data_IF_438316564964
#
_entry.id   IF_438316564964
#
_cell.length_a   1.000
_cell.length_b   1.000
_cell.length_c   1.000
_cell.angle_alpha   90.00
_cell.angle_beta   90.00
_cell.angle_gamma   90.00
#
_symmetry.space_group_name_H-M   'P 1'
#
loop_
_entity.id
_entity.type
_entity.pdbx_description
1 polymer ?
2 water ?
#
# COMPACT_ATOMS: atom_id res chain seq x y z
N UNK A 4 5.17 -20.89 -0.41
CA UNK A 4 5.79 -20.18 -1.57
C UNK A 4 6.64 -18.94 -1.27
N UNK A 5 6.07 -17.91 -0.63
CA UNK A 5 6.84 -16.70 -0.28
C UNK A 5 6.67 -16.43 1.24
N UNK A 6 7.78 -16.38 1.97
CA UNK A 6 7.73 -16.22 3.42
C UNK A 6 8.45 -14.95 3.80
N UNK A 7 7.96 -14.27 4.84
CA UNK A 7 8.59 -13.04 5.31
C UNK A 7 8.96 -13.21 6.78
N UNK A 8 10.23 -12.95 7.11
CA UNK A 8 10.77 -13.18 8.46
C UNK A 8 11.20 -11.88 9.09
N UNK A 9 10.55 -11.52 10.19
CA UNK A 9 11.02 -10.44 11.06
C UNK A 9 11.56 -11.07 12.32
N UNK A 10 12.59 -10.47 12.91
CA UNK A 10 13.13 -11.00 14.18
C UNK A 10 12.09 -11.08 15.26
N UNK A 11 12.04 -12.22 15.94
CA UNK A 11 11.08 -12.36 17.05
C UNK A 11 9.67 -12.80 16.67
N UNK A 12 9.38 -12.95 15.37
CA UNK A 12 8.08 -13.46 14.91
C UNK A 12 8.20 -14.82 14.22
N UNK A 13 7.09 -15.59 14.21
CA UNK A 13 7.01 -16.74 13.32
C UNK A 13 7.13 -16.23 11.89
N UNK A 14 7.59 -17.08 10.98
CA UNK A 14 7.58 -16.77 9.55
C UNK A 14 6.16 -16.38 9.12
N UNK A 15 6.05 -15.37 8.28
CA UNK A 15 4.75 -15.00 7.72
C UNK A 15 4.63 -15.64 6.34
N UNK A 16 3.65 -16.53 6.20
CA UNK A 16 3.42 -17.24 4.94
C UNK A 16 2.50 -16.37 4.07
N UNK A 17 3.05 -15.62 3.11
CA UNK A 17 2.26 -14.59 2.42
C UNK A 17 1.17 -15.24 1.58
N UNK A 18 -0.07 -14.80 1.73
CA UNK A 18 -1.13 -15.40 0.90
C UNK A 18 -1.59 -14.44 -0.19
N UNK A 19 -2.19 -15.01 -1.24
CA UNK A 19 -2.72 -14.24 -2.34
C UNK A 19 -3.90 -13.36 -1.90
N UNK A 20 -4.10 -12.28 -2.66
CA UNK A 20 -5.29 -11.43 -2.61
C UNK A 20 -5.48 -10.75 -1.26
N UNK A 21 -4.36 -10.43 -0.62
CA UNK A 21 -4.34 -9.93 0.75
C UNK A 21 -3.37 -8.77 0.82
N UNK A 22 -3.81 -7.66 1.37
CA UNK A 22 -2.93 -6.53 1.54
C UNK A 22 -2.32 -6.61 2.93
N UNK A 23 -0.99 -6.72 2.98
CA UNK A 23 -0.27 -6.78 4.28
C UNK A 23 0.11 -5.37 4.71
N UNK A 24 -0.46 -4.91 5.82
CA UNK A 24 -0.09 -3.60 6.34
C UNK A 24 1.07 -3.75 7.30
N UNK A 25 2.07 -2.88 7.14
CA UNK A 25 3.30 -3.00 7.91
C UNK A 25 3.56 -1.67 8.61
N UNK A 26 3.74 -1.70 9.92
CA UNK A 26 3.98 -0.44 10.65
C UNK A 26 4.04 -0.68 12.15
N UNK A 27 4.27 0.40 12.89
CA UNK A 27 4.37 0.36 14.35
C UNK A 27 2.98 0.43 15.00
N UNK A 28 1.96 0.85 14.23
CA UNK A 28 0.56 0.83 14.69
C UNK A 28 0.10 -0.59 15.09
N UNK A 29 -0.52 -0.73 16.27
CA UNK A 29 -1.11 -2.02 16.64
C UNK A 29 -2.31 -2.42 15.77
N UNK A 30 -2.48 -3.72 15.61
CA UNK A 30 -3.65 -4.27 14.94
C UNK A 30 -3.43 -4.52 13.45
N UNK A 31 -2.21 -4.29 12.95
CA UNK A 31 -1.91 -4.53 11.54
C UNK A 31 -1.49 -5.97 11.38
N UNK A 32 -1.45 -6.48 10.16
CA UNK A 32 -0.96 -7.86 9.95
C UNK A 32 0.47 -7.94 10.46
N UNK A 33 1.28 -6.91 10.17
CA UNK A 33 2.68 -6.92 10.57
C UNK A 33 2.96 -5.67 11.43
N UNK A 34 2.70 -5.79 12.72
CA UNK A 34 2.90 -4.68 13.63
C UNK A 34 4.22 -4.94 14.30
N UNK A 35 5.16 -4.03 14.09
CA UNK A 35 6.51 -4.12 14.62
C UNK A 35 6.73 -2.96 15.60
N UNK A 36 7.08 -3.26 16.85
CA UNK A 36 7.16 -2.19 17.89
C UNK A 36 8.37 -1.22 17.82
N UNK A 37 9.30 -1.47 16.93
CA UNK A 37 10.54 -0.70 16.85
C UNK A 37 10.34 0.80 16.56
N UNK A 38 11.11 1.65 17.25
CA UNK A 38 10.95 3.09 17.10
C UNK A 38 11.37 3.63 15.74
N UNK A 39 12.16 2.87 14.98
CA UNK A 39 12.56 3.33 13.63
C UNK A 39 11.49 3.02 12.56
N UNK A 40 10.39 2.42 12.97
CA UNK A 40 9.33 2.11 12.01
C UNK A 40 8.20 3.09 12.16
N UNK A 41 7.67 3.59 11.04
CA UNK A 41 6.54 4.53 11.06
C UNK A 41 5.24 3.81 11.43
N UNK A 42 4.29 4.55 11.99
CA UNK A 42 2.96 3.98 12.28
C UNK A 42 2.34 3.31 11.04
N UNK A 43 2.36 4.03 9.92
CA UNK A 43 1.95 3.48 8.61
C UNK A 43 3.15 3.41 7.67
N UNK A 44 3.92 2.35 7.77
CA UNK A 44 5.24 2.36 7.16
C UNK A 44 5.20 1.90 5.71
N UNK A 45 4.55 0.78 5.47
CA UNK A 45 4.59 0.15 4.16
C UNK A 45 3.47 -0.87 3.97
N UNK A 46 3.38 -1.40 2.75
CA UNK A 46 2.38 -2.42 2.43
C UNK A 46 3.00 -3.45 1.51
N UNK A 47 2.59 -4.71 1.64
CA UNK A 47 3.08 -5.77 0.75
C UNK A 47 1.88 -6.56 0.21
N UNK A 48 2.10 -7.19 -0.94
CA UNK A 48 1.07 -7.94 -1.59
C UNK A 48 1.72 -9.00 -2.44
N UNK A 49 0.97 -10.05 -2.76
CA UNK A 49 1.37 -10.96 -3.82
C UNK A 49 0.78 -10.37 -5.10
N UNK A 50 1.64 -9.98 -6.03
CA UNK A 50 1.20 -9.31 -7.28
C UNK A 50 0.62 -10.33 -8.26
N UNK A 51 1.27 -11.50 -8.30
CA UNK A 51 0.91 -12.66 -9.12
C UNK A 51 1.72 -13.84 -8.57
N UNK A 52 1.46 -15.05 -9.04
CA UNK A 52 2.14 -16.22 -8.49
C UNK A 52 3.66 -16.05 -8.35
N UNK A 53 4.15 -16.22 -7.12
CA UNK A 53 5.59 -16.13 -6.80
C UNK A 53 6.23 -14.74 -6.85
N UNK A 54 5.42 -13.68 -6.91
CA UNK A 54 5.96 -12.31 -7.03
C UNK A 54 5.34 -11.43 -5.95
N UNK A 55 6.18 -10.82 -5.12
CA UNK A 55 5.69 -9.91 -4.07
C UNK A 55 5.95 -8.45 -4.48
N UNK A 56 4.95 -7.60 -4.28
CA UNK A 56 5.13 -6.16 -4.46
C UNK A 56 5.25 -5.55 -3.07
N UNK A 57 6.26 -4.70 -2.88
CA UNK A 57 6.35 -3.92 -1.66
C UNK A 57 6.21 -2.45 -2.06
N UNK A 58 5.46 -1.68 -1.28
CA UNK A 58 5.36 -0.25 -1.53
C UNK A 58 5.60 0.52 -0.23
N UNK A 59 6.46 1.53 -0.32
CA UNK A 59 6.78 2.35 0.85
C UNK A 59 5.66 3.36 1.00
N UNK A 60 5.16 3.54 2.23
CA UNK A 60 4.17 4.57 2.45
C UNK A 60 4.81 5.74 3.17
N UNK A 61 4.64 5.83 4.49
CA UNK A 61 5.28 6.93 5.22
C UNK A 61 6.75 6.58 5.50
N UNK A 62 7.05 5.29 5.61
CA UNK A 62 8.39 4.84 5.99
C UNK A 62 9.24 4.50 4.76
N UNK A 63 10.56 4.40 4.92
CA UNK A 63 11.45 4.04 3.79
C UNK A 63 11.71 2.53 3.76
N UNK A 64 11.96 2.00 2.57
CA UNK A 64 12.25 0.57 2.39
C UNK A 64 13.54 0.40 1.61
N UNK A 65 14.31 -0.61 2.01
CA UNK A 65 15.58 -0.91 1.35
C UNK A 65 15.59 -2.39 1.01
N UNK A 66 15.99 -2.69 -0.23
CA UNK A 66 16.05 -4.07 -0.69
C UNK A 66 17.54 -4.31 -0.98
N UNK A 67 18.13 -5.24 -0.23
CA UNK A 67 19.59 -5.46 -0.35
C UNK A 67 20.35 -4.13 -0.27
N UNK A 68 19.97 -3.31 0.72
CA UNK A 68 20.58 -2.01 1.02
C UNK A 68 20.32 -0.88 0.00
N UNK A 69 19.48 -1.12 -1.00
CA UNK A 69 19.07 -0.08 -1.96
C UNK A 69 17.65 0.41 -1.66
N UNK A 70 17.52 1.72 -1.52
CA UNK A 70 16.19 2.30 -1.29
C UNK A 70 15.27 2.09 -2.48
N UNK A 71 14.02 1.78 -2.19
CA UNK A 71 13.01 1.59 -3.22
C UNK A 71 11.71 2.25 -2.75
N UNK A 72 10.93 2.77 -3.68
CA UNK A 72 9.59 3.26 -3.35
C UNK A 72 8.56 2.18 -3.62
N UNK A 73 8.68 1.51 -4.76
CA UNK A 73 7.84 0.35 -5.08
C UNK A 73 8.68 -0.66 -5.85
N UNK A 74 8.58 -1.93 -5.48
CA UNK A 74 9.45 -2.93 -6.08
C UNK A 74 8.73 -4.27 -6.15
N UNK A 75 8.95 -5.01 -7.24
CA UNK A 75 8.36 -6.33 -7.41
C UNK A 75 9.51 -7.32 -7.35
N UNK A 76 9.34 -8.33 -6.50
CA UNK A 76 10.43 -9.27 -6.18
C UNK A 76 9.94 -10.70 -6.40
N UNK A 77 10.68 -11.46 -7.22
CA UNK A 77 10.41 -12.89 -7.41
C UNK A 77 11.70 -13.67 -7.23
N UNK A 78 11.64 -14.99 -7.40
CA UNK A 78 12.83 -15.86 -7.20
C UNK A 78 14.04 -15.41 -8.01
N UNK A 79 13.80 -14.85 -9.19
CA UNK A 79 14.86 -14.42 -10.09
C UNK A 79 15.68 -13.29 -9.48
N UNK A 80 15.09 -12.58 -8.51
CA UNK A 80 15.72 -11.43 -7.88
C UNK A 80 16.41 -11.80 -6.59
N UNK A 81 16.29 -13.07 -6.21
CA UNK A 81 16.80 -13.53 -4.94
C UNK A 81 18.22 -14.07 -5.11
N UNK A 82 18.93 -14.16 -3.99
CA UNK A 82 20.21 -14.82 -3.92
C UNK A 82 20.04 -16.00 -2.96
N UNK A 83 20.34 -17.20 -3.45
CA UNK A 83 20.09 -18.45 -2.74
C UNK A 83 18.67 -18.50 -2.16
N UNK A 84 17.71 -17.97 -2.92
CA UNK A 84 16.28 -17.96 -2.53
C UNK A 84 15.85 -16.89 -1.53
N UNK A 85 16.76 -15.99 -1.17
CA UNK A 85 16.51 -14.97 -0.15
C UNK A 85 16.77 -13.54 -0.61
N UNK A 86 16.08 -12.60 0.05
CA UNK A 86 16.23 -11.18 -0.22
C UNK A 86 16.25 -10.46 1.12
N UNK A 87 17.25 -9.60 1.35
CA UNK A 87 17.30 -8.79 2.57
C UNK A 87 16.44 -7.55 2.39
N UNK A 88 15.61 -7.28 3.38
CA UNK A 88 14.77 -6.10 3.40
C UNK A 88 15.11 -5.28 4.63
N UNK A 89 14.88 -3.98 4.54
CA UNK A 89 14.92 -3.14 5.73
C UNK A 89 13.79 -2.13 5.71
N UNK A 90 13.06 -2.04 6.82
CA UNK A 90 11.98 -1.06 6.98
C UNK A 90 12.43 -0.07 8.05
N UNK A 91 12.74 1.16 7.66
CA UNK A 91 13.38 2.08 8.60
C UNK A 91 14.76 1.51 8.91
N UNK A 92 14.95 1.12 10.16
CA UNK A 92 16.17 0.44 10.60
C UNK A 92 15.94 -1.02 11.03
N UNK A 93 14.74 -1.53 10.74
CA UNK A 93 14.38 -2.93 11.07
C UNK A 93 14.63 -3.86 9.90
N UNK A 94 15.51 -4.84 10.09
CA UNK A 94 15.77 -5.78 8.99
C UNK A 94 14.81 -6.96 8.97
N UNK A 95 14.56 -7.49 7.78
CA UNK A 95 13.68 -8.63 7.58
C UNK A 95 14.24 -9.43 6.41
N UNK A 96 13.68 -10.62 6.16
CA UNK A 96 14.15 -11.47 5.07
C UNK A 96 12.94 -12.06 4.36
N UNK A 97 12.93 -12.00 3.04
CA UNK A 97 11.99 -12.78 2.22
C UNK A 97 12.68 -14.04 1.74
N UNK A 98 11.93 -15.14 1.73
CA UNK A 98 12.43 -16.43 1.23
C UNK A 98 11.41 -16.95 0.23
N UNK A 99 11.90 -17.41 -0.92
CA UNK A 99 11.06 -17.96 -1.98
C UNK A 99 11.20 -19.48 -1.98
N UNK A 100 10.08 -20.21 -2.05
CA UNK A 100 10.15 -21.69 -1.96
C UNK A 100 10.14 -22.29 -3.35
N UNK B 2 -9.10 21.48 4.82
CA UNK B 2 -7.91 22.31 5.15
C UNK B 2 -6.70 21.43 4.93
N UNK B 3 -6.60 20.40 5.78
CA UNK B 3 -5.79 19.23 5.54
C UNK B 3 -6.76 18.05 5.55
N UNK B 4 -8.05 18.36 5.39
CA UNK B 4 -9.07 17.33 5.22
C UNK B 4 -8.95 16.80 3.79
N UNK B 5 -8.81 15.49 3.67
CA UNK B 5 -8.77 14.82 2.37
C UNK B 5 -9.81 13.71 2.42
N UNK B 6 -10.74 13.72 1.47
CA UNK B 6 -11.78 12.68 1.40
C UNK B 6 -11.76 11.94 0.07
N UNK B 7 -12.08 10.65 0.13
CA UNK B 7 -12.19 9.82 -1.05
C UNK B 7 -13.66 9.52 -1.26
N UNK B 8 -14.12 9.67 -2.51
CA UNK B 8 -15.52 9.46 -2.87
C UNK B 8 -15.62 8.35 -3.92
N UNK B 9 -16.42 7.33 -3.65
CA UNK B 9 -16.83 6.34 -4.66
C UNK B 9 -18.35 6.51 -4.79
N UNK B 10 -18.87 6.49 -6.02
CA UNK B 10 -20.27 6.91 -6.31
C UNK B 10 -21.32 6.37 -5.34
N UNK B 11 -22.16 7.26 -4.81
CA UNK B 11 -23.25 6.86 -3.90
C UNK B 11 -22.81 6.06 -2.66
N UNK B 12 -21.54 6.18 -2.32
CA UNK B 12 -21.03 5.70 -1.05
C UNK B 12 -20.82 6.97 -0.24
N UNK B 13 -20.91 6.88 1.10
CA UNK B 13 -20.52 8.04 1.91
C UNK B 13 -19.03 8.40 1.67
N UNK B 14 -18.69 9.69 1.69
CA UNK B 14 -17.27 10.11 1.62
C UNK B 14 -16.47 9.38 2.69
N UNK B 15 -15.22 9.01 2.39
CA UNK B 15 -14.33 8.49 3.41
C UNK B 15 -13.31 9.58 3.70
N UNK B 16 -13.33 10.09 4.92
CA UNK B 16 -12.41 11.12 5.34
C UNK B 16 -11.12 10.41 5.76
N UNK B 17 -9.99 10.76 5.16
CA UNK B 17 -8.74 10.00 5.45
C UNK B 17 -8.05 10.51 6.71
N UNK B 18 -7.77 9.60 7.63
CA UNK B 18 -7.12 9.93 8.90
C UNK B 18 -5.63 9.66 8.79
N UNK B 19 -4.81 10.50 9.42
CA UNK B 19 -3.36 10.31 9.40
C UNK B 19 -2.95 8.97 10.00
N UNK B 20 -1.77 8.52 9.59
CA UNK B 20 -1.11 7.32 10.12
C UNK B 20 -1.97 6.08 10.06
N UNK B 21 -2.80 6.04 9.02
CA UNK B 21 -3.72 4.92 8.81
C UNK B 21 -3.57 4.39 7.38
N UNK B 22 -3.44 3.08 7.22
CA UNK B 22 -3.30 2.50 5.91
C UNK B 22 -4.70 2.10 5.44
N UNK B 23 -5.18 2.70 4.38
CA UNK B 23 -6.52 2.38 3.85
C UNK B 23 -6.38 1.34 2.77
N UNK B 24 -6.87 0.14 3.03
CA UNK B 24 -6.89 -0.90 2.02
C UNK B 24 -8.06 -0.70 1.08
N UNK B 25 -7.80 -0.77 -0.23
CA UNK B 25 -8.82 -0.53 -1.26
C UNK B 25 -8.98 -1.79 -2.07
N UNK B 26 -10.17 -2.37 -2.08
CA UNK B 26 -10.36 -3.57 -2.88
C UNK B 26 -11.79 -4.07 -2.89
N UNK B 27 -12.00 -5.18 -3.59
CA UNK B 27 -13.31 -5.85 -3.68
C UNK B 27 -13.51 -6.78 -2.48
N UNK B 28 -12.44 -7.14 -1.79
CA UNK B 28 -12.56 -8.03 -0.63
C UNK B 28 -13.43 -7.35 0.45
N UNK B 29 -14.29 -8.13 1.11
CA UNK B 29 -15.11 -7.61 2.19
C UNK B 29 -14.23 -7.35 3.40
N UNK B 30 -14.62 -6.35 4.19
CA UNK B 30 -13.94 -6.04 5.46
C UNK B 30 -12.77 -5.08 5.35
N UNK B 31 -12.54 -4.52 4.17
CA UNK B 31 -11.46 -3.52 4.04
C UNK B 31 -11.96 -2.14 4.45
N UNK B 32 -11.05 -1.18 4.61
CA UNK B 32 -11.45 0.20 4.86
C UNK B 32 -12.30 0.69 3.71
N UNK B 33 -11.93 0.31 2.50
CA UNK B 33 -12.64 0.76 1.32
C UNK B 33 -12.94 -0.49 0.49
N UNK B 34 -14.09 -1.10 0.76
CA UNK B 34 -14.52 -2.32 0.07
C UNK B 34 -15.54 -1.91 -0.98
N UNK B 35 -15.22 -2.19 -2.24
CA UNK B 35 -16.03 -1.72 -3.36
C UNK B 35 -16.45 -2.94 -4.14
N UNK B 36 -17.77 -3.15 -4.23
CA UNK B 36 -18.30 -4.31 -4.95
C UNK B 36 -18.43 -4.01 -6.45
N UNK B 37 -17.31 -4.09 -7.17
CA UNK B 37 -17.31 -3.90 -8.61
C UNK B 37 -16.33 -4.90 -9.20
N UNK B 38 -16.73 -5.55 -10.29
CA UNK B 38 -15.95 -6.63 -10.92
C UNK B 38 -14.57 -6.17 -11.38
N UNK B 39 -14.41 -4.88 -11.67
CA UNK B 39 -13.13 -4.44 -12.18
C UNK B 39 -12.20 -3.99 -11.05
N UNK B 40 -12.67 -4.07 -9.81
CA UNK B 40 -11.82 -3.85 -8.65
C UNK B 40 -11.22 -5.20 -8.25
N UNK B 41 -9.90 -5.28 -8.12
CA UNK B 41 -9.28 -6.47 -7.58
C UNK B 41 -9.59 -6.65 -6.09
N UNK B 42 -9.51 -7.90 -5.63
CA UNK B 42 -9.67 -8.21 -4.21
C UNK B 42 -8.71 -7.38 -3.35
N UNK B 43 -7.45 -7.28 -3.79
CA UNK B 43 -6.40 -6.49 -3.10
C UNK B 43 -5.89 -5.42 -4.08
N UNK B 44 -6.67 -4.36 -4.33
CA UNK B 44 -6.38 -3.51 -5.49
C UNK B 44 -5.30 -2.46 -5.27
N UNK B 45 -5.37 -1.74 -4.16
CA UNK B 45 -4.51 -0.57 -3.91
C UNK B 45 -4.53 -0.19 -2.40
N UNK B 46 -3.70 0.78 -2.02
CA UNK B 46 -3.75 1.36 -0.67
C UNK B 46 -3.65 2.87 -0.81
N UNK B 47 -4.19 3.58 0.19
CA UNK B 47 -4.03 5.03 0.30
C UNK B 47 -3.55 5.34 1.72
N UNK B 48 -2.72 6.37 1.89
CA UNK B 48 -2.33 6.79 3.23
C UNK B 48 -1.92 8.24 3.16
N UNK B 49 -2.18 8.97 4.24
CA UNK B 49 -1.74 10.35 4.32
C UNK B 49 -0.22 10.34 4.49
N UNK B 50 0.49 10.89 3.52
CA UNK B 50 1.95 10.85 3.52
C UNK B 50 2.50 11.94 4.41
N UNK B 51 1.85 13.11 4.33
CA UNK B 51 2.18 14.27 5.16
C UNK B 51 0.98 15.21 5.08
N UNK B 52 1.02 16.32 5.83
CA UNK B 52 -0.16 17.18 5.95
C UNK B 52 -0.72 17.54 4.58
N UNK B 53 -1.99 17.22 4.32
CA UNK B 53 -2.62 17.57 3.03
C UNK B 53 -2.22 16.78 1.79
N UNK B 54 -1.47 15.70 1.95
CA UNK B 54 -0.92 14.94 0.81
C UNK B 54 -1.18 13.45 1.03
N UNK B 55 -1.83 12.84 0.05
CA UNK B 55 -2.15 11.40 0.09
C UNK B 55 -1.22 10.65 -0.85
N UNK B 56 -0.74 9.50 -0.41
CA UNK B 56 0.00 8.62 -1.28
C UNK B 56 -0.93 7.47 -1.68
N UNK B 57 -1.05 7.21 -2.97
CA UNK B 57 -1.75 6.00 -3.43
C UNK B 57 -0.73 5.07 -4.04
N UNK B 58 -0.88 3.78 -3.73
CA UNK B 58 -0.01 2.77 -4.29
C UNK B 58 -0.85 1.65 -4.92
N UNK B 59 -0.64 1.37 -6.21
CA UNK B 59 -1.35 0.27 -6.88
C UNK B 59 -0.78 -1.06 -6.42
N UNK B 60 -1.62 -2.02 -6.07
CA UNK B 60 -1.08 -3.31 -5.64
C UNK B 60 -1.33 -4.32 -6.75
N UNK B 61 -2.40 -5.11 -6.63
CA UNK B 61 -2.74 -6.06 -7.69
C UNK B 61 -3.38 -5.34 -8.87
N UNK B 62 -4.18 -4.30 -8.60
CA UNK B 62 -4.89 -3.59 -9.65
C UNK B 62 -4.18 -2.32 -10.05
N UNK B 63 -4.72 -1.67 -11.07
CA UNK B 63 -4.10 -0.45 -11.60
C UNK B 63 -4.85 0.79 -11.11
N UNK B 64 -4.12 1.91 -11.03
CA UNK B 64 -4.67 3.19 -10.66
C UNK B 64 -4.37 4.22 -11.74
N UNK B 65 -5.35 5.08 -12.00
CA UNK B 65 -5.24 6.14 -13.01
C UNK B 65 -5.60 7.46 -12.36
N UNK B 66 -4.76 8.46 -12.57
CA UNK B 66 -4.97 9.79 -11.98
C UNK B 66 -5.16 10.74 -13.15
N UNK B 67 -6.29 11.44 -13.13
CA UNK B 67 -6.76 12.18 -14.29
C UNK B 67 -6.42 11.39 -15.58
N UNK B 68 -6.72 10.09 -15.58
CA UNK B 68 -6.58 9.17 -16.74
C UNK B 68 -5.17 8.67 -17.08
N UNK B 69 -4.17 9.11 -16.33
CA UNK B 69 -2.77 8.71 -16.52
C UNK B 69 -2.44 7.58 -15.50
N UNK B 70 -1.98 6.42 -15.97
CA UNK B 70 -1.65 5.29 -15.06
C UNK B 70 -0.48 5.62 -14.13
N UNK B 71 -0.62 5.29 -12.86
CA UNK B 71 0.43 5.52 -11.87
C UNK B 71 0.64 4.26 -11.06
N UNK B 72 1.88 4.04 -10.60
CA UNK B 72 2.13 2.96 -9.64
C UNK B 72 2.13 3.42 -8.20
N UNK B 73 2.91 4.46 -7.91
CA UNK B 73 2.82 5.13 -6.63
C UNK B 73 2.74 6.60 -7.00
N UNK B 74 1.82 7.33 -6.38
CA UNK B 74 1.64 8.74 -6.72
C UNK B 74 1.28 9.52 -5.43
N UNK B 75 1.80 10.75 -5.29
CA UNK B 75 1.52 11.62 -4.15
C UNK B 75 0.68 12.77 -4.64
N UNK B 76 -0.41 13.02 -3.94
CA UNK B 76 -1.41 13.95 -4.46
C UNK B 76 -1.78 14.91 -3.36
N UNK B 77 -1.56 16.20 -3.60
CA UNK B 77 -2.10 17.21 -2.68
C UNK B 77 -2.90 18.25 -3.45
N UNK B 78 -3.20 19.36 -2.79
CA UNK B 78 -4.03 20.43 -3.36
C UNK B 78 -3.44 20.96 -4.67
N UNK B 79 -2.12 20.89 -4.82
CA UNK B 79 -1.48 21.39 -6.06
C UNK B 79 -1.94 20.62 -7.32
N UNK B 80 -2.44 19.40 -7.13
CA UNK B 80 -2.95 18.64 -8.24
C UNK B 80 -4.46 18.71 -8.41
N UNK B 81 -5.13 19.47 -7.56
CA UNK B 81 -6.59 19.55 -7.62
C UNK B 81 -7.01 20.73 -8.49
N UNK B 82 -8.19 20.58 -9.10
CA UNK B 82 -8.90 21.68 -9.76
C UNK B 82 -10.24 21.79 -9.06
N UNK B 83 -10.52 22.97 -8.52
CA UNK B 83 -11.74 23.22 -7.74
C UNK B 83 -11.86 22.21 -6.61
N UNK B 84 -10.73 21.89 -5.98
CA UNK B 84 -10.72 20.99 -4.82
C UNK B 84 -10.75 19.50 -5.10
N UNK B 85 -10.79 19.12 -6.38
CA UNK B 85 -11.05 17.72 -6.82
C UNK B 85 -9.93 17.12 -7.65
N UNK B 86 -9.64 15.84 -7.45
CA UNK B 86 -8.73 15.10 -8.32
C UNK B 86 -9.48 13.85 -8.78
N UNK B 87 -9.51 13.60 -10.09
CA UNK B 87 -10.20 12.40 -10.60
C UNK B 87 -9.28 11.18 -10.53
N UNK B 88 -9.80 10.08 -10.01
CA UNK B 88 -9.08 8.81 -9.89
C UNK B 88 -9.87 7.70 -10.58
N UNK B 89 -9.17 6.64 -10.96
CA UNK B 89 -9.86 5.44 -11.45
C UNK B 89 -9.12 4.22 -10.89
N UNK B 90 -9.87 3.25 -10.37
CA UNK B 90 -9.26 2.01 -9.88
C UNK B 90 -9.85 0.92 -10.78
N UNK B 91 -9.04 0.37 -11.68
CA UNK B 91 -9.59 -0.53 -12.71
C UNK B 91 -10.54 0.30 -13.56
N UNK B 92 -11.84 0.00 -13.52
CA UNK B 92 -12.82 0.84 -14.24
C UNK B 92 -13.69 1.66 -13.29
N UNK B 93 -13.37 1.61 -12.00
CA UNK B 93 -14.18 2.30 -11.00
C UNK B 93 -13.75 3.75 -10.86
N UNK B 94 -14.68 4.67 -11.14
CA UNK B 94 -14.38 6.09 -11.01
C UNK B 94 -14.45 6.53 -9.55
N UNK B 95 -13.57 7.44 -9.17
CA UNK B 95 -13.56 7.94 -7.80
C UNK B 95 -13.01 9.35 -7.86
N UNK B 96 -13.06 10.05 -6.75
CA UNK B 96 -12.36 11.31 -6.69
C UNK B 96 -11.86 11.62 -5.28
N UNK B 97 -10.78 12.38 -5.23
CA UNK B 97 -10.27 12.92 -3.99
C UNK B 97 -10.77 14.35 -3.92
N UNK B 98 -11.18 14.77 -2.73
CA UNK B 98 -11.56 16.17 -2.48
C UNK B 98 -10.72 16.74 -1.34
N UNK B 99 -10.17 17.93 -1.57
CA UNK B 99 -9.26 18.54 -0.60
C UNK B 99 -9.94 19.73 0.03
N UNK B 100 -9.90 19.80 1.36
CA UNK B 100 -10.49 20.91 2.12
C UNK B 100 -9.69 22.19 1.92
#
# INVERSE_FOLDING_TARGET
>A
SMADVSLFFGGLPAILLKADTIYRIGRQKGLEISIADESMELAHATACILRRGVVRLAALVGKIFVNDQEETVVDIGMENAVAGKVKLRFGNVEARLEFGED
>B
SMADVSLFFGGLPAILLKADTIYRIGRQKGLEISIADESMELAHATACILRRGVVRLAALVGKIFVNDQEETVVDIGMENAVAGKVKLRFGNVEARLEFGED
#
